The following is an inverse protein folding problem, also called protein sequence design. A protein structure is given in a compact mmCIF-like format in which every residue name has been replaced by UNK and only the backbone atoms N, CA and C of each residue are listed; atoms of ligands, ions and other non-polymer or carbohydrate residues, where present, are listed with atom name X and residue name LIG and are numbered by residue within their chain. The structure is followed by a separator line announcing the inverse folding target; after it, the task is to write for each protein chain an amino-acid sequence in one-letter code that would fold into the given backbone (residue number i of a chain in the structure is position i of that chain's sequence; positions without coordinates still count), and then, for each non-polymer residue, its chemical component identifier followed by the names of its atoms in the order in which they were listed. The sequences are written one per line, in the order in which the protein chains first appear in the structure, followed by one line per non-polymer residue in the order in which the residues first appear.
data_IF_177356931725
#
_entry.id   IF_177356931725
#
_cell.length_a   1.000
_cell.length_b   1.000
_cell.length_c   1.000
_cell.angle_alpha   90.00
_cell.angle_beta   90.00
_cell.angle_gamma   90.00
#
_symmetry.space_group_name_H-M   'P 1'
#
loop_
_entity.id
_entity.type
_entity.pdbx_description
1 polymer ?
#
# COMPACT_ATOMS: atom_id res chain seq x y z
N UNK A 1 24.23 16.45 9.64
CA UNK A 1 22.83 15.26 9.70
C UNK A 1 23.34 14.57 10.71
N UNK A 2 22.11 14.73 11.44
CA UNK A 2 22.44 13.54 12.65
C UNK A 2 21.97 12.34 11.17
N UNK A 3 22.72 11.21 12.21
CA UNK A 3 22.11 9.56 11.64
C UNK A 3 20.81 9.69 11.38
N UNK A 4 19.91 9.12 10.75
CA UNK A 4 18.43 8.73 10.67
C UNK A 4 17.20 10.33 10.69
N UNK A 5 18.06 11.43 10.25
CA UNK A 5 16.96 12.64 9.94
C UNK A 5 17.00 12.29 8.44
N UNK A 6 16.08 12.60 8.03
CA UNK A 6 15.50 13.10 6.57
C UNK A 6 15.23 14.69 6.68
N UNK A 7 15.95 15.23 5.48
CA UNK A 7 15.99 16.88 4.97
C UNK A 7 14.56 17.48 4.94
N UNK A 8 13.74 17.88 6.01
CA UNK A 8 12.79 18.13 6.20
C UNK A 8 13.00 19.98 6.54
N UNK A 9 11.89 20.48 5.53
CA UNK A 9 11.37 22.26 5.45
C UNK A 9 11.64 22.93 6.82
N UNK A 10 11.24 21.28 7.87
CA UNK A 10 11.15 22.14 9.34
C UNK A 10 12.11 21.24 10.11
N UNK A 11 12.94 22.03 11.25
CA UNK A 11 13.67 21.46 11.96
C UNK A 11 13.17 20.59 12.91
N UNK A 12 11.94 20.83 13.24
CA UNK A 12 11.12 20.66 14.87
C UNK A 12 9.72 19.89 14.43
N UNK A 13 9.81 19.03 15.01
CA UNK A 13 8.55 18.20 14.94
C UNK A 13 8.64 16.79 14.50
N UNK A 14 7.69 16.03 14.10
CA UNK A 14 7.90 14.55 13.21
C UNK A 14 7.82 14.77 11.71
N UNK A 15 8.79 13.94 11.18
CA UNK A 15 8.36 13.69 9.80
C UNK A 15 8.44 11.95 9.62
N UNK A 16 8.54 12.05 7.83
CA UNK A 16 8.07 10.12 7.16
C UNK A 16 9.88 10.40 6.50
N UNK A 17 9.44 8.97 5.88
CA UNK A 17 10.08 8.73 4.65
C UNK A 17 11.68 7.93 5.02
N UNK A 18 11.75 8.11 5.91
CA UNK A 18 12.96 7.33 6.69
C UNK A 18 12.85 5.46 6.28
N UNK A 19 14.06 4.74 6.10
CA UNK A 19 13.30 3.37 5.31
C UNK A 19 13.16 2.54 6.33
N UNK A 20 12.85 3.16 7.44
CA UNK A 20 11.85 1.98 8.97
C UNK A 20 10.85 1.69 8.50
N UNK A 21 10.60 0.17 9.47
CA UNK A 21 9.05 -0.57 9.06
C UNK A 21 7.91 0.86 9.71
N UNK A 22 8.47 1.87 10.82
CA UNK A 22 7.34 2.78 11.15
C UNK A 22 6.60 3.27 9.72
N UNK A 23 7.73 3.85 9.18
CA UNK A 23 7.49 5.28 7.63
C UNK A 23 6.98 3.84 6.46
N UNK A 24 7.04 2.56 6.66
CA UNK A 24 6.89 2.08 5.29
C UNK A 24 5.71 1.11 5.52
N UNK A 25 4.74 0.66 6.44
CA UNK A 25 3.91 0.16 6.52
C UNK A 25 2.61 0.45 7.07
N UNK A 26 2.16 0.96 5.93
CA UNK A 26 1.22 1.25 6.14
C UNK A 26 -0.74 0.21 6.11
N UNK A 27 -1.58 0.71 6.90
CA UNK A 27 -2.78 -0.06 6.74
C UNK A 27 -3.62 0.33 5.63
N UNK A 28 -3.94 -1.26 4.62
CA UNK A 28 -5.13 -1.23 3.48
C UNK A 28 -6.05 -2.54 4.13
N UNK A 29 -7.35 -1.25 3.60
CA UNK A 29 -8.80 -1.94 4.14
C UNK A 29 -9.23 -2.10 2.41
N UNK A 30 -9.91 -3.10 2.04
CA UNK A 30 -10.64 -3.21 1.32
C UNK A 30 -12.10 -3.34 1.55
N UNK A 31 -13.53 -2.91 0.84
CA UNK A 31 -14.73 -2.92 1.51
C UNK A 31 -15.60 -2.66 0.13
N UNK A 32 -16.61 -3.34 0.62
CA UNK A 32 -18.11 -3.61 -0.62
C UNK A 32 -18.18 -5.28 -1.16
N UNK A 33 -18.89 -5.37 -2.02
CA UNK A 33 -19.82 -6.96 -2.13
C UNK A 33 -19.22 -7.65 -3.10
N UNK A 34 -17.85 -7.30 -3.29
CA UNK A 34 -16.22 -7.89 -4.21
C UNK A 34 -15.48 -8.31 -3.78
N UNK A 35 -15.65 -7.87 -1.95
CA UNK A 35 -14.29 -8.15 -0.99
C UNK A 35 -14.85 -9.31 0.04
N UNK A 36 -14.08 -10.46 0.01
CA UNK A 36 -14.23 -11.36 0.92
C UNK A 36 -13.79 -10.88 2.50
N UNK A 37 -14.50 -10.96 3.47
CA UNK A 37 -14.19 -10.61 4.84
C UNK A 37 -13.25 -11.30 5.42
N UNK A 38 -12.65 -10.56 6.27
CA UNK A 38 -11.64 -11.07 7.15
C UNK A 38 -9.98 -10.29 6.87
N UNK A 39 -9.23 -11.06 7.55
CA UNK A 39 -7.49 -10.17 8.32
C UNK A 39 -6.51 -11.01 7.21
N UNK A 40 -5.84 -10.12 6.13
CA UNK A 40 -4.74 -10.88 5.84
C UNK A 40 -3.25 -10.47 6.50
N UNK A 41 -2.54 -11.29 7.16
CA UNK A 41 -1.52 -11.17 7.06
C UNK A 41 -0.47 -11.47 6.28
N UNK A 42 -0.55 -12.02 4.98
CA UNK A 42 0.33 -11.70 4.10
C UNK A 42 1.06 -10.33 3.50
N UNK A 43 2.16 -10.56 3.06
CA UNK A 43 2.76 -9.12 2.09
C UNK A 43 1.77 -8.78 1.07
N UNK A 44 1.76 -7.36 1.43
CA UNK A 44 0.71 -6.62 0.40
C UNK A 44 2.05 -4.84 0.20
N UNK A 45 2.16 -4.38 -1.49
CA UNK A 45 2.51 -3.51 -1.27
C UNK A 45 1.40 -2.33 -1.82
N UNK A 46 1.75 -1.28 -1.51
CA UNK A 46 0.91 -0.25 -2.09
C UNK A 46 0.39 -0.25 -3.87
N UNK A 47 1.72 -0.58 -4.14
CA UNK A 47 1.59 -0.68 -5.73
C UNK A 47 0.44 -2.28 -6.46
N UNK A 48 0.15 -3.23 -5.27
CA UNK A 48 -1.10 -4.17 -5.63
C UNK A 48 -2.15 -3.22 -5.23
N UNK A 49 -2.58 -2.52 -4.96
CA UNK A 49 -3.92 -1.61 -4.68
C UNK A 49 -4.27 -1.59 -6.45
N UNK A 50 -4.08 -1.05 -7.27
CA UNK A 50 -4.41 -0.79 -8.99
C UNK A 50 -4.56 -1.64 -9.92
N UNK A 51 -3.67 -3.09 -9.91
CA UNK A 51 -4.07 -3.89 -10.24
C UNK A 51 -5.32 -4.40 -9.41
N UNK A 52 -4.76 -4.65 -8.01
CA UNK A 52 -6.15 -5.25 -7.29
C UNK A 52 -7.85 -5.01 -7.59
N UNK A 53 -7.72 -3.71 -7.83
CA UNK A 53 -8.89 -2.59 -8.46
C UNK A 53 -9.83 -2.64 -9.98
N UNK A 54 -8.14 -3.11 -10.72
CA UNK A 54 -8.95 -3.24 -12.28
C UNK A 54 -9.68 -4.72 -12.72
N UNK A 55 -8.48 -5.67 -11.67
CA UNK A 55 -9.08 -7.09 -11.37
C UNK A 55 -10.86 -6.89 -10.91
N UNK A 56 -11.18 -6.97 -10.20
CA UNK A 56 -12.35 -6.00 -9.47
C UNK A 56 -13.59 -5.91 -10.34
N UNK A 57 -13.00 -4.55 -10.86
CA UNK A 57 -13.61 -3.82 -12.11
C UNK A 57 -14.01 -4.79 -13.09
N UNK A 58 -13.22 -5.91 -13.45
CA UNK A 58 -13.47 -6.32 -14.91
C UNK A 58 -12.14 -5.54 -15.90
N UNK A 59 -11.60 -4.59 -15.28
CA UNK A 59 -10.83 -3.86 -16.16
C UNK A 59 -9.16 -3.74 -16.75
N UNK A 60 -8.87 -4.16 -17.48
CA UNK A 60 -6.80 -3.97 -17.79
C UNK A 60 -6.30 -3.15 -16.76
N UNK A 61 -5.28 -3.76 -16.28
CA UNK A 61 -4.47 -3.15 -15.35
C UNK A 61 -3.61 -1.79 -16.30
N UNK A 62 -3.93 -0.76 -15.17
CA UNK A 62 -2.51 0.49 -15.90
C UNK A 62 -1.37 0.10 -16.65
N UNK A 63 -0.97 0.45 -17.50
CA UNK A 63 0.10 -0.25 -18.10
C UNK A 63 1.55 0.25 -16.84
N UNK A 64 1.46 1.00 -16.13
CA UNK A 64 2.88 1.16 -15.18
C UNK A 64 2.44 0.61 -14.01
N UNK A 65 1.56 -0.38 -13.62
CA UNK A 65 1.15 -1.26 -12.24
C UNK A 65 2.49 -2.47 -12.29
N UNK A 66 3.06 -2.20 -11.10
CA UNK A 66 3.98 -3.10 -10.93
C UNK A 66 3.84 -4.04 -9.54
N UNK A 67 2.82 -3.72 -9.36
CA UNK A 67 2.38 -5.05 -8.07
C UNK A 67 1.51 -5.97 -8.58
N UNK A 68 0.75 -6.84 -7.40
CA UNK A 68 0.48 -8.37 -8.00
C UNK A 68 -1.01 -7.95 -7.53
N UNK A 69 -1.97 -8.74 -8.03
CA UNK A 69 -3.43 -8.68 -8.09
C UNK A 69 -3.62 -9.71 -6.06
N UNK A 70 -3.94 -8.66 -5.53
CA UNK A 70 -4.09 -9.59 -4.11
C UNK A 70 -5.52 -10.51 -4.34
N UNK A 71 -5.72 -11.40 -4.80
CA UNK A 71 -6.74 -12.27 -5.17
C UNK A 71 -7.25 -12.91 -4.16
N UNK A 72 -6.77 -12.75 -3.09
CA UNK A 72 -7.06 -13.42 -1.62
C UNK A 72 -8.04 -12.71 -1.26
N UNK A 73 -8.63 -11.79 -1.69
CA UNK A 73 -8.90 -10.90 -1.27
C UNK A 73 -10.67 -10.24 -2.21
N UNK A 74 -10.22 -10.85 -2.90
CA UNK A 74 -11.36 -10.63 -4.06
C UNK A 74 -12.54 -11.74 -3.48
N UNK A 75 -13.94 -11.65 -4.05
CA UNK A 75 -14.78 -12.70 -4.36
C UNK A 75 -14.79 -13.57 -5.29
#
# INVERSE_FOLDING_TARGET
MAPYVLADDDPSGTGHGSPWAYDQQVPLLWFGGRVVPGIRRTPAAVADIAPTLAAMLGLAAPGGSRGRVLSEMLR
#
